data_IF_994572496926
#
_entry.id   IF_994572496926
#
_cell.length_a   1.000
_cell.length_b   1.000
_cell.length_c   1.000
_cell.angle_alpha   90.00
_cell.angle_beta   90.00
_cell.angle_gamma   90.00
#
_symmetry.space_group_name_H-M   'P 1'
#
loop_
_entity.id
_entity.type
_entity.pdbx_description
1 polymer ?
#
# COMPACT_ATOMS: atom_id res chain seq x y z
N UNK A 1 -57.89 28.57 11.82
CA UNK A 1 -57.03 29.27 11.89
C UNK A 1 -55.91 29.51 13.08
N UNK A 2 -55.67 28.36 13.57
CA UNK A 2 -54.60 28.10 15.07
C UNK A 2 -53.24 27.53 14.89
N UNK A 3 -53.58 26.80 13.46
CA UNK A 3 -52.47 25.66 12.96
C UNK A 3 -51.32 26.81 12.66
N UNK A 4 -51.24 28.16 11.89
CA UNK A 4 -50.39 28.99 11.59
C UNK A 4 -49.75 29.90 12.30
N UNK A 5 -50.34 30.17 13.67
CA UNK A 5 -49.85 31.26 14.83
C UNK A 5 -48.65 30.34 15.58
N UNK A 6 -48.73 29.17 15.38
CA UNK A 6 -47.22 28.37 16.08
C UNK A 6 -46.10 27.83 15.46
N UNK A 7 -46.23 28.13 14.15
CA UNK A 7 -45.33 28.11 13.27
C UNK A 7 -44.60 29.21 13.26
N UNK A 8 -44.70 30.47 13.62
CA UNK A 8 -44.66 31.94 13.36
C UNK A 8 -43.94 32.15 14.92
N UNK A 9 -44.03 31.57 15.76
CA UNK A 9 -43.70 31.73 17.60
C UNK A 9 -42.54 31.05 17.02
N UNK A 10 -42.13 30.20 16.33
CA UNK A 10 -41.08 29.41 16.79
C UNK A 10 -39.65 30.19 15.55
N UNK A 11 -40.20 30.32 15.05
CA UNK A 11 -39.29 31.50 14.04
C UNK A 11 -38.29 32.26 14.46
N UNK A 12 -39.21 33.22 15.45
CA UNK A 12 -37.43 34.04 15.97
C UNK A 12 -36.44 33.32 17.26
N UNK A 13 -37.13 31.80 17.85
CA UNK A 13 -36.16 31.40 18.75
C UNK A 13 -35.33 30.30 17.72
N UNK A 14 -35.89 29.91 16.80
CA UNK A 14 -34.41 29.49 15.56
C UNK A 14 -33.85 30.27 14.99
N UNK A 15 -33.60 31.74 15.32
CA UNK A 15 -32.34 32.33 14.27
C UNK A 15 -31.43 32.56 15.21
N UNK A 16 -32.22 32.77 16.73
CA UNK A 16 -30.98 33.02 17.97
C UNK A 16 -30.36 31.97 18.30
N UNK A 17 -30.15 30.73 17.88
CA UNK A 17 -29.60 29.26 17.96
C UNK A 17 -28.61 29.47 16.86
N UNK A 18 -28.50 30.04 15.58
CA UNK A 18 -27.20 29.99 14.87
C UNK A 18 -26.14 30.75 15.42
N UNK A 19 -26.03 31.67 16.42
CA UNK A 19 -24.04 32.23 16.73
C UNK A 19 -23.61 31.15 17.60
N UNK A 20 -24.31 29.73 18.31
CA UNK A 20 -24.15 28.84 19.04
C UNK A 20 -23.26 27.49 18.36
N UNK A 21 -23.82 27.07 16.87
CA UNK A 21 -23.28 26.48 16.18
C UNK A 21 -22.48 26.88 15.29
N UNK A 22 -21.63 28.49 14.95
CA UNK A 22 -20.80 29.03 14.92
C UNK A 22 -19.76 28.90 15.83
N UNK A 23 -19.68 28.56 16.90
CA UNK A 23 -17.86 28.49 18.02
C UNK A 23 -17.53 27.23 17.88
N UNK A 24 -17.66 26.38 16.66
CA UNK A 24 -16.96 24.66 16.60
C UNK A 24 -16.57 25.17 15.29
N UNK A 25 -15.13 24.74 15.26
CA UNK A 25 -14.42 24.69 14.33
C UNK A 25 -13.91 25.25 13.26
N UNK A 26 -13.12 26.60 13.71
CA UNK A 26 -11.66 27.20 13.58
C UNK A 26 -10.61 25.94 13.41
N UNK A 27 -9.97 25.64 12.56
CA UNK A 27 -9.36 24.79 11.94
C UNK A 27 -8.07 24.41 13.38
N UNK A 28 -8.29 23.80 14.37
CA UNK A 28 -7.78 23.92 15.67
C UNK A 28 -5.92 23.76 15.27
N UNK A 29 -5.48 23.80 14.41
CA UNK A 29 -4.18 24.14 14.06
C UNK A 29 -3.34 25.77 14.13
N UNK A 30 -4.31 26.16 14.18
CA UNK A 30 -4.26 27.68 14.26
C UNK A 30 -5.18 28.18 15.30
N UNK A 31 -5.17 28.15 16.04
CA UNK A 31 -5.37 29.00 17.70
C UNK A 31 -4.32 29.27 18.47
N UNK A 32 -4.06 30.69 18.38
CA UNK A 32 -3.46 31.86 19.14
C UNK A 32 -3.97 31.81 20.47
N UNK A 33 -3.40 31.04 21.60
CA UNK A 33 -4.17 31.49 22.97
C UNK A 33 -3.60 32.45 23.52
N UNK A 34 -3.99 33.97 23.75
CA UNK A 34 -3.28 34.98 24.64
C UNK A 34 -2.55 34.32 25.76
N UNK A 35 -1.18 34.19 26.38
CA UNK A 35 -0.86 34.13 27.22
C UNK A 35 -0.76 35.80 28.53
N UNK A 36 -0.97 35.57 29.90
CA UNK A 36 -0.61 36.71 30.04
C UNK A 36 0.87 37.57 30.29
N UNK A 37 0.60 38.61 29.35
CA UNK A 37 2.18 39.49 29.17
C UNK A 37 2.85 39.17 27.07
N UNK A 38 1.47 39.07 26.43
CA UNK A 38 2.10 39.18 25.13
C UNK A 38 2.40 38.43 24.00
N UNK A 39 2.75 37.20 24.91
CA UNK A 39 3.17 35.66 24.28
C UNK A 39 2.55 34.89 23.79
N UNK A 40 2.44 34.44 22.81
CA UNK A 40 1.39 33.51 22.06
C UNK A 40 2.03 32.39 22.60
N UNK A 41 0.90 31.38 22.81
CA UNK A 41 1.94 29.87 22.77
C UNK A 41 1.20 28.86 22.36
N UNK A 42 1.72 28.69 21.05
CA UNK A 42 1.57 27.75 20.14
C UNK A 42 1.49 26.01 20.75
N UNK A 43 0.76 25.53 21.32
CA UNK A 43 0.46 24.15 22.09
C UNK A 43 0.20 22.96 21.64
N UNK A 44 -0.51 23.10 20.19
CA UNK A 44 -0.91 21.65 19.65
C UNK A 44 -0.80 21.70 18.30
N UNK A 45 0.18 21.82 17.38
CA UNK A 45 0.00 22.50 15.96
C UNK A 45 1.26 21.36 15.20
N UNK A 46 2.01 20.75 16.19
CA UNK A 46 3.30 19.64 15.14
C UNK A 46 2.79 18.24 15.38
N UNK A 47 2.73 18.21 16.33
CA UNK A 47 2.47 16.39 16.83
C UNK A 47 1.18 15.41 16.23
N UNK A 48 0.58 16.51 16.66
CA UNK A 48 -0.96 15.79 15.93
C UNK A 48 -0.77 15.53 13.91
N UNK A 49 0.12 17.02 13.69
CA UNK A 49 -0.01 16.95 12.08
C UNK A 49 1.26 15.51 11.67
N UNK A 50 2.65 15.62 12.58
CA UNK A 50 3.40 14.61 12.31
C UNK A 50 2.63 13.25 12.23
N UNK A 51 1.94 12.72 13.14
CA UNK A 51 1.21 11.81 13.50
C UNK A 51 0.27 11.38 12.24
N UNK A 52 -0.55 12.06 11.51
CA UNK A 52 -1.37 12.39 10.76
C UNK A 52 -0.39 11.90 9.33
N UNK A 53 0.61 12.49 9.53
CA UNK A 53 1.76 12.10 8.12
C UNK A 53 2.49 10.66 8.35
N UNK A 54 2.38 10.16 9.46
CA UNK A 54 3.14 9.37 9.53
C UNK A 54 2.11 7.64 9.34
N UNK A 55 0.88 8.15 9.66
CA UNK A 55 -0.57 6.99 9.42
C UNK A 55 -1.16 6.87 8.18
N UNK A 56 -0.43 8.21 6.91
CA UNK A 56 -1.21 8.44 6.14
C UNK A 56 -0.02 7.48 4.96
N UNK A 57 1.28 7.34 5.27
CA UNK A 57 2.34 6.70 4.57
C UNK A 57 2.62 5.21 5.31
N UNK A 58 1.78 4.95 6.16
CA UNK A 58 2.42 3.92 6.82
C UNK A 58 1.34 2.53 6.30
N UNK A 59 0.06 2.44 5.97
CA UNK A 59 -0.46 1.29 5.20
C UNK A 59 0.80 1.03 3.88
N UNK A 60 1.11 1.87 2.95
CA UNK A 60 1.98 1.65 1.76
C UNK A 60 3.40 0.83 1.99
N UNK A 61 3.94 1.64 3.25
CA UNK A 61 5.15 1.30 3.45
C UNK A 61 5.10 -0.46 4.53
N UNK A 62 3.79 -1.05 4.62
CA UNK A 62 3.25 -1.99 4.93
C UNK A 62 3.50 -3.04 4.47
N UNK A 63 2.98 -2.49 3.09
CA UNK A 63 2.43 -3.04 2.10
C UNK A 63 4.39 -3.62 1.11
N UNK A 64 4.91 -2.92 0.91
CA UNK A 64 5.72 -2.57 0.35
C UNK A 64 6.45 -3.90 0.89
N UNK A 65 6.91 -3.68 2.63
CA UNK A 65 7.37 -5.03 3.61
C UNK A 65 7.11 -6.29 3.04
N UNK A 66 6.16 -6.40 2.41
CA UNK A 66 5.50 -7.84 2.58
C UNK A 66 5.36 -8.26 0.82
N UNK A 67 5.07 -9.45 0.82
CA UNK A 67 4.80 -10.61 -0.20
C UNK A 67 3.78 -9.53 -1.26
N UNK A 68 3.08 -8.38 -1.10
CA UNK A 68 2.03 -7.83 -1.95
C UNK A 68 2.79 -7.00 -2.93
N UNK A 69 3.82 -6.51 -2.89
CA UNK A 69 4.53 -5.88 -4.43
C UNK A 69 4.51 -7.10 -5.41
N UNK A 70 4.88 -8.17 -5.30
CA UNK A 70 5.11 -9.12 -6.42
C UNK A 70 4.19 -9.41 -6.57
N UNK A 71 3.16 -9.78 -6.09
CA UNK A 71 1.56 -10.33 -6.06
C UNK A 71 1.10 -9.74 -7.15
N UNK A 72 1.25 -7.99 -6.49
CA UNK A 72 0.29 -7.40 -7.67
C UNK A 72 1.06 -6.59 -8.51
N UNK A 73 2.25 -6.68 -9.00
CA UNK A 73 2.64 -6.73 -9.83
C UNK A 73 2.50 -7.67 -11.30
N UNK A 74 2.60 -8.91 -11.21
CA UNK A 74 2.34 -10.44 -11.50
C UNK A 74 0.67 -10.47 -12.00
N UNK A 75 -0.13 -9.86 -11.48
CA UNK A 75 -1.52 -10.17 -11.74
C UNK A 75 -1.37 -8.55 -12.68
N UNK A 76 -1.16 -7.52 -12.72
CA UNK A 76 -1.23 -6.53 -12.94
C UNK A 76 -0.63 -7.02 -14.99
N UNK A 77 0.92 -7.40 -14.75
CA UNK A 77 1.28 -7.91 -16.23
C UNK A 77 0.29 -8.83 -16.64
N UNK A 78 -0.15 -9.99 -16.17
CA UNK A 78 -1.45 -10.94 -16.65
C UNK A 78 -2.42 -9.77 -16.75
N UNK A 79 -2.91 -9.06 -16.79
CA UNK A 79 -4.33 -8.91 -16.82
C UNK A 79 -3.54 -7.92 -18.28
N UNK A 80 -2.56 -7.18 -18.53
CA UNK A 80 -2.14 -6.38 -19.48
C UNK A 80 -2.05 -7.64 -20.88
N UNK A 81 -1.42 -9.00 -20.28
CA UNK A 81 -1.25 -9.68 -20.90
C UNK A 81 -2.59 -10.04 -22.34
N UNK A 82 -3.20 -10.75 -21.15
CA UNK A 82 -5.24 -10.81 -21.91
C UNK A 82 -5.50 -10.05 -22.56
N UNK A 83 -4.81 -9.06 -22.97
CA UNK A 83 -5.42 -7.83 -23.75
C UNK A 83 -6.98 -7.15 -23.49
N UNK A 84 -7.32 -7.65 -22.39
CA UNK A 84 -8.36 -6.79 -21.82
C UNK A 84 -8.27 -5.68 -20.96
N UNK A 85 -9.08 -4.29 -21.77
CA UNK A 85 -9.29 -2.82 -21.29
C UNK A 85 -9.65 -2.69 -19.90
N UNK A 86 -10.72 -3.15 -19.68
CA UNK A 86 -10.77 -2.97 -17.71
C UNK A 86 -11.03 -3.75 -17.35
N UNK A 87 -11.09 -5.61 -17.57
CA UNK A 87 -11.38 -6.80 -16.93
C UNK A 87 -10.17 -7.22 -16.36
N UNK A 88 -10.10 -8.08 -15.40
CA UNK A 88 -10.34 -7.47 -14.10
C UNK A 88 -10.46 -6.32 -13.44
N UNK A 89 -11.31 -5.38 -12.87
CA UNK A 89 -11.10 -3.90 -12.46
C UNK A 89 -9.77 -3.85 -11.02
N UNK A 90 -9.30 -2.64 -11.19
CA UNK A 90 -7.69 -2.65 -10.25
C UNK A 90 -7.98 -2.86 -8.22
N UNK A 91 -9.26 -2.57 -8.39
CA UNK A 91 -10.20 -3.07 -7.06
C UNK A 91 -9.98 -4.39 -7.14
N UNK A 92 -10.55 -5.15 -7.81
CA UNK A 92 -10.40 -6.43 -7.27
C UNK A 92 -8.72 -7.31 -7.82
N UNK A 93 -8.26 -7.06 -8.73
CA UNK A 93 -6.48 -7.26 -8.47
C UNK A 93 -6.06 -6.54 -6.94
N UNK A 94 -6.13 -5.55 -6.67
CA UNK A 94 -5.56 -5.26 -4.95
C UNK A 94 -6.28 -6.56 -4.30
N UNK A 95 -7.40 -6.43 -4.07
CA UNK A 95 -8.19 -7.37 -3.15
C UNK A 95 -7.41 -8.69 -3.48
N UNK A 96 -7.25 -9.43 -4.06
CA UNK A 96 -6.83 -10.72 -4.69
C UNK A 96 -5.20 -10.36 -3.77
N UNK A 97 -4.55 -9.67 -4.16
CA UNK A 97 -3.42 -9.24 -4.13
C UNK A 97 -2.53 -9.28 -2.38
N UNK A 98 -4.39 -8.62 -1.63
CA UNK A 98 -4.29 -8.57 -0.35
C UNK A 98 -4.61 -9.71 0.60
N UNK A 99 -5.74 -10.72 -0.39
CA UNK A 99 -6.16 -11.99 0.23
C UNK A 99 -5.16 -12.66 0.15
N UNK A 100 -4.36 -12.92 -0.88
CA UNK A 100 -3.37 -14.01 -1.04
C UNK A 100 -1.34 -13.55 -0.24
N UNK A 101 -1.71 -12.48 0.14
CA UNK A 101 -0.52 -11.33 0.67
C UNK A 101 -0.99 -12.06 2.24
N UNK A 102 -1.92 -11.66 3.02
CA UNK A 102 -2.51 -12.63 4.67
C UNK A 102 -2.03 -14.12 4.53
N UNK A 103 -2.71 -14.84 3.52
CA UNK A 103 -2.16 -15.94 3.33
C UNK A 103 -1.02 -16.48 3.51
N UNK A 104 0.32 -15.84 2.65
CA UNK A 104 1.65 -16.22 2.47
C UNK A 104 2.38 -15.59 3.93
N UNK A 105 1.71 -14.54 4.35
CA UNK A 105 1.96 -13.56 5.59
C UNK A 105 1.63 -14.90 7.11
N UNK A 106 0.85 -15.28 7.07
CA UNK A 106 0.48 -16.27 8.38
C UNK A 106 1.67 -16.38 8.82
N UNK A 107 2.31 -16.84 9.03
CA UNK A 107 3.36 -17.43 10.02
C UNK A 107 4.26 -16.51 10.04
N UNK A 108 4.09 -15.38 9.58
CA UNK A 108 4.90 -13.86 9.62
C UNK A 108 4.63 -12.97 10.94
N UNK A 109 2.60 -13.24 10.60
CA UNK A 109 1.77 -12.43 11.75
C UNK A 109 1.73 -13.37 12.76
N UNK A 110 1.82 -14.25 12.61
CA UNK A 110 1.39 -15.39 13.59
C UNK A 110 2.75 -14.96 15.17
N UNK A 111 4.09 -15.01 14.37
CA UNK A 111 5.41 -14.67 15.08
C UNK A 111 5.36 -13.02 16.05
N UNK A 112 5.12 -12.17 14.87
CA UNK A 112 4.56 -11.04 15.70
C UNK A 112 3.62 -10.53 16.45
N UNK A 113 2.60 -11.78 16.20
CA UNK A 113 1.27 -11.73 17.79
C UNK A 113 2.02 -12.32 18.78
N UNK A 114 3.00 -13.43 18.50
CA UNK A 114 3.28 -14.30 19.59
C UNK A 114 4.56 -13.63 20.60
N UNK A 115 5.64 -12.92 19.94
CA UNK A 115 6.34 -12.47 20.59
C UNK A 115 6.88 -10.89 20.36
N UNK A 116 5.98 -10.20 20.11
CA UNK A 116 5.75 -8.77 20.03
C UNK A 116 4.54 -7.83 21.06
N UNK A 117 3.36 -8.67 20.17
CA UNK A 117 1.82 -8.10 20.42
C UNK A 117 1.41 -8.31 21.86
N UNK A 118 1.45 -9.88 22.33
CA UNK A 118 1.15 -10.49 23.40
C UNK A 118 1.59 -9.96 24.64
N UNK A 119 3.37 -9.60 24.42
CA UNK A 119 3.88 -9.90 25.80
C UNK A 119 4.04 -8.22 25.94
N UNK A 120 3.37 -7.14 24.92
CA UNK A 120 3.09 -5.98 24.90
C UNK A 120 2.09 -5.68 25.68
N UNK A 121 0.94 -6.20 25.07
CA UNK A 121 -0.35 -5.75 25.83
C UNK A 121 0.06 -6.52 26.96
N UNK A 122 0.34 -7.77 27.62
CA UNK A 122 0.56 -7.75 28.77
C UNK A 122 1.26 -7.02 30.16
N UNK A 123 1.98 -5.77 29.30
CA UNK A 123 2.97 -4.80 30.00
C UNK A 123 4.18 -5.66 30.27
N UNK A 124 4.72 -6.34 29.61
CA UNK A 124 5.78 -7.35 29.60
C UNK A 124 7.09 -6.97 29.08
N UNK A 125 6.61 -6.04 27.52
CA UNK A 125 7.72 -5.32 27.26
C UNK A 125 7.69 -3.84 26.94
N UNK A 126 8.74 -3.22 26.88
CA UNK A 126 8.41 -1.42 26.78
C UNK A 126 8.13 -1.55 24.32
N UNK A 127 7.43 -0.19 24.36
CA UNK A 127 7.05 -0.20 23.68
C UNK A 127 8.41 0.12 22.34
N UNK A 128 9.34 0.25 22.48
CA UNK A 128 10.79 0.17 21.67
C UNK A 128 10.62 -1.45 21.81
N UNK A 129 10.63 -2.12 22.99
CA UNK A 129 11.43 -3.64 22.56
C UNK A 129 10.24 -4.44 21.68
N UNK A 130 8.82 -3.91 21.68
CA UNK A 130 8.12 -4.63 21.05
C UNK A 130 8.23 -4.21 19.41
N UNK A 131 8.13 -2.89 19.33
CA UNK A 131 9.15 -2.88 17.90
C UNK A 131 10.27 -3.54 16.98
N UNK A 132 11.16 -3.98 18.21
CA UNK A 132 12.45 -4.58 17.59
C UNK A 132 12.65 -5.79 17.51
N UNK A 133 11.64 -6.26 18.47
CA UNK A 133 11.20 -8.09 18.38
C UNK A 133 9.69 -7.87 17.23
N UNK A 134 9.03 -7.01 17.23
CA UNK A 134 8.29 -7.25 16.06
C UNK A 134 8.89 -6.91 14.55
N UNK A 135 10.18 -6.79 14.63
CA UNK A 135 10.49 -5.89 13.37
C UNK A 135 11.50 -7.46 12.75
N UNK A 136 12.18 -8.07 14.05
CA UNK A 136 12.93 -9.50 13.60
C UNK A 136 11.99 -10.53 12.67
N UNK A 137 11.09 -10.83 13.00
CA UNK A 137 10.62 -12.18 12.00
C UNK A 137 10.23 -11.42 10.33
N UNK A 138 10.28 -9.86 10.24
CA UNK A 138 9.75 -9.67 9.42
C UNK A 138 10.96 -9.33 8.65
N UNK A 139 12.23 -8.65 9.25
CA UNK A 139 13.55 -9.00 8.81
C UNK A 139 14.00 -10.41 8.08
N UNK A 140 13.84 -11.07 8.92
CA UNK A 140 14.14 -12.38 8.71
C UNK A 140 13.25 -12.95 7.67
N UNK A 141 12.29 -12.55 6.93
CA UNK A 141 11.24 -12.87 5.84
C UNK A 141 11.87 -11.82 4.65
N UNK A 142 12.28 -11.05 4.72
CA UNK A 142 12.38 -9.77 3.88
C UNK A 142 14.16 -10.26 3.19
N UNK A 143 14.87 -11.16 4.12
CA UNK A 143 16.65 -11.37 3.76
C UNK A 143 15.91 -12.84 3.10
N UNK A 144 15.36 -13.41 3.42
CA UNK A 144 15.05 -15.23 2.96
C UNK A 144 14.76 -14.71 0.96
N UNK A 145 14.06 -13.66 0.92
CA UNK A 145 13.70 -13.27 -0.18
C UNK A 145 14.66 -12.15 -1.26
N UNK A 146 15.13 -11.50 -0.48
CA UNK A 146 16.34 -10.37 -0.73
C UNK A 146 17.08 -11.15 -1.90
N UNK A 147 17.63 -11.10 -2.91
CA UNK A 147 19.14 -11.46 -3.68
C UNK A 147 20.08 -10.93 -3.39
N UNK A 148 21.05 -11.89 -2.54
CA UNK A 148 22.45 -11.50 -2.13
C UNK A 148 22.77 -10.40 -2.96
N UNK A 149 23.23 -10.31 -4.30
CA UNK A 149 23.49 -9.31 -5.48
C UNK A 149 22.84 -7.95 -5.38
N UNK A 150 21.62 -7.86 -4.79
CA UNK A 150 20.91 -6.47 -4.47
C UNK A 150 20.95 -6.33 -3.34
N UNK A 151 21.15 -6.71 -2.17
CA UNK A 151 21.54 -6.83 -1.12
C UNK A 151 23.19 -5.86 -0.44
N UNK A 152 23.85 -6.91 -1.79
CA UNK A 152 25.47 -5.90 -1.68
C UNK A 152 25.25 -4.85 -2.38
N UNK A 153 24.84 -4.71 -3.44
CA UNK A 153 24.31 -2.85 -4.10
C UNK A 153 24.36 -2.01 -3.41
N UNK A 154 23.15 -2.22 -2.61
CA UNK A 154 22.94 -1.56 -1.20
C UNK A 154 23.68 -1.15 -0.31
N UNK A 155 24.00 -2.37 0.28
CA UNK A 155 25.26 -1.87 1.34
C UNK A 155 26.24 -1.49 1.11
N UNK A 156 26.79 -1.30 -0.52
CA UNK A 156 28.16 -0.79 -1.11
C UNK A 156 27.66 0.64 -1.37
N UNK A 157 26.37 1.08 -1.82
CA UNK A 157 25.81 2.56 -1.58
C UNK A 157 25.59 3.38 -0.35
N UNK A 158 25.29 2.28 0.57
CA UNK A 158 25.14 2.92 2.15
C UNK A 158 26.20 3.28 2.42
N UNK A 159 27.66 2.89 2.18
CA UNK A 159 29.02 2.26 2.64
C UNK A 159 28.50 2.14 3.92
N UNK A 160 28.08 0.90 4.61
CA UNK A 160 27.59 0.60 5.68
C UNK A 160 29.01 -0.54 6.05
N UNK A 161 29.16 -0.36 7.37
CA UNK A 161 30.42 -1.22 7.97
C UNK A 161 30.19 -2.79 7.54
N UNK A 162 31.22 -3.44 7.53
CA UNK A 162 31.34 -4.78 6.92
C UNK A 162 30.00 -5.55 8.14
N UNK A 163 28.83 -5.95 7.52
CA UNK A 163 27.98 -6.43 8.13
C UNK A 163 28.25 -8.21 8.84
N UNK A 164 28.56 -8.40 9.61
CA UNK A 164 28.75 -9.80 10.14
C UNK A 164 28.06 -10.96 10.13
N UNK A 165 26.68 -10.87 10.00
CA UNK A 165 25.88 -11.48 9.67
C UNK A 165 24.77 -10.88 9.12
N UNK A 166 24.13 -11.84 7.98
CA UNK A 166 22.61 -10.95 7.52
C UNK A 166 21.58 -10.77 8.44
N UNK A 167 22.04 -11.33 9.69
CA UNK A 167 20.49 -10.38 10.47
C UNK A 167 21.09 -9.06 10.98
N UNK A 168 21.91 -8.33 10.78
CA UNK A 168 22.45 -7.35 11.39
C UNK A 168 22.14 -5.90 10.05
N UNK A 169 21.74 -6.51 9.16
CA UNK A 169 21.72 -5.36 8.23
C UNK A 169 20.62 -4.40 8.37
N UNK A 170 20.92 -3.28 8.38
CA UNK A 170 19.44 -1.91 9.11
C UNK A 170 18.87 -2.01 8.09
N UNK A 171 17.20 -2.09 8.65
CA UNK A 171 16.29 -1.49 7.93
C UNK A 171 16.24 -0.56 6.75
N UNK A 172 16.97 0.59 7.17
CA UNK A 172 17.09 1.13 5.70
C UNK A 172 17.81 0.82 4.40
N UNK A 173 18.41 -0.30 4.64
CA UNK A 173 19.10 -0.87 3.34
C UNK A 173 18.51 -2.18 3.03
N UNK A 174 18.17 -3.10 3.92
CA UNK A 174 17.42 -4.25 3.63
C UNK A 174 15.92 -3.51 2.57
N UNK A 175 15.15 -2.82 3.08
CA UNK A 175 14.02 -2.39 2.66
C UNK A 175 14.34 -2.44 1.26
N UNK A 176 14.73 -1.07 0.47
CA UNK A 176 15.02 -0.74 -0.76
C UNK A 176 15.36 -2.09 -1.79
N UNK A 177 16.34 -2.93 -0.75
CA UNK A 177 16.85 -4.10 -1.79
C UNK A 177 16.22 -5.09 -1.82
N UNK A 178 15.26 -5.30 -0.35
CA UNK A 178 13.97 -6.26 -0.78
C UNK A 178 13.17 -5.82 -2.04
N UNK A 179 12.79 -4.84 -2.02
CA UNK A 179 11.60 -3.95 -3.02
C UNK A 179 12.58 -4.02 -4.35
N UNK A 180 13.36 -3.93 -4.58
CA UNK A 180 14.20 -4.17 -5.76
C UNK A 180 13.98 -5.49 -6.64
N UNK A 181 14.48 -6.61 -5.25
CA UNK A 181 14.53 -8.23 -5.80
C UNK A 181 13.28 -8.71 -6.21
N UNK A 182 12.34 -7.97 -4.92
CA UNK A 182 10.77 -8.24 -5.67
C UNK A 182 10.19 -8.05 -7.07
N UNK A 183 10.65 -6.32 -7.38
CA UNK A 183 10.25 -5.80 -8.42
C UNK A 183 10.95 -6.50 -10.07
N UNK A 184 12.17 -6.99 -9.61
CA UNK A 184 12.89 -7.84 -10.83
C UNK A 184 11.83 -9.51 -10.65
N UNK A 185 12.00 -10.00 -9.26
CA UNK A 185 11.23 -11.28 -9.27
C UNK A 185 9.80 -11.26 -10.25
N UNK A 186 9.42 -10.21 -10.07
CA UNK A 186 7.83 -10.27 -10.30
C UNK A 186 8.25 -9.81 -11.97
N UNK A 187 8.44 -9.17 -12.56
CA UNK A 187 9.07 -8.67 -13.89
C UNK A 187 9.70 -10.32 -14.86
N UNK A 188 10.07 -10.73 -14.34
CA UNK A 188 10.55 -12.20 -14.64
C UNK A 188 9.60 -12.75 -14.64
N UNK A 189 8.64 -13.42 -13.57
CA UNK A 189 7.44 -14.30 -13.61
C UNK A 189 6.36 -13.88 -14.95
N UNK A 190 5.82 -12.11 -14.53
CA UNK A 190 5.54 -11.73 -15.65
C UNK A 190 5.79 -11.54 -16.62
N UNK A 191 7.24 -11.77 -17.33
CA UNK A 191 7.63 -11.79 -18.65
C UNK A 191 7.01 -13.60 -19.28
N UNK A 192 7.36 -14.35 -18.54
CA UNK A 192 7.16 -15.98 -18.40
C UNK A 192 6.05 -16.14 -18.77
N UNK A 193 4.81 -15.28 -18.09
CA UNK A 193 3.59 -15.44 -18.08
C UNK A 193 2.78 -14.77 -19.32
N UNK A 194 3.82 -13.56 -19.93
CA UNK A 194 3.67 -12.89 -21.18
C UNK A 194 4.04 -13.71 -22.21
N UNK A 195 4.56 -14.66 -22.32
CA UNK A 195 5.48 -15.15 -23.76
C UNK A 195 3.77 -16.15 -24.29
N UNK A 196 3.28 -16.67 -23.81
CA UNK A 196 2.33 -17.59 -24.57
C UNK A 196 1.35 -16.81 -24.93
N UNK A 197 0.70 -15.78 -24.52
CA UNK A 197 -0.15 -14.68 -24.96
C UNK A 197 0.32 -14.17 -26.13
N UNK A 198 1.82 -13.60 -26.59
CA UNK A 198 2.60 -12.81 -27.23
C UNK A 198 2.58 -13.95 -29.05
N UNK A 199 2.71 -15.12 -28.50
CA UNK A 199 3.06 -16.19 -29.47
C UNK A 199 1.42 -15.84 -30.02
N UNK A 200 0.69 -16.30 -29.24
CA UNK A 200 -1.08 -15.92 -29.79
C UNK A 200 -0.93 -14.76 -30.94
N UNK A 201 -1.01 -13.64 -30.25
CA UNK A 201 -1.22 -12.49 -30.94
C UNK A 201 -0.20 -12.34 -32.42
N UNK A 202 1.07 -12.75 -31.89
CA UNK A 202 2.23 -13.10 -33.78
C UNK A 202 1.47 -13.91 -34.79
N UNK A 203 0.91 -15.19 -33.56
CA UNK A 203 0.18 -15.89 -34.86
C UNK A 203 -0.89 -15.61 -35.85
N UNK A 204 -1.82 -14.73 -34.57
CA UNK A 204 -3.55 -14.50 -35.04
C UNK A 204 -3.41 -13.50 -35.95
N UNK A 205 -1.80 -12.53 -35.88
CA UNK A 205 -1.69 -11.42 -36.58
C UNK A 205 -1.23 -11.77 -38.23
N UNK A 206 -0.41 -12.69 -38.00
CA UNK A 206 0.11 -13.13 -38.66
C UNK A 206 -1.16 -14.14 -40.37
N UNK A 207 -1.85 -15.15 -39.82
CA UNK A 207 -2.98 -15.09 -40.54
C UNK A 207 -4.04 -13.70 -40.93
N UNK A 208 -4.35 -13.14 -39.69
CA UNK A 208 -5.34 -11.82 -40.23
C UNK A 208 -4.48 -11.35 -41.55
N UNK A 209 -2.83 -11.05 -41.79
CA UNK A 209 -2.36 -10.43 -42.12
C UNK A 209 -2.10 -11.46 -43.82
N UNK A 210 -2.10 -12.38 -43.71
CA UNK A 210 -2.33 -13.40 -44.83
C UNK A 210 -3.66 -13.31 -45.79
N UNK A 211 -5.14 -13.24 -44.92
CA UNK A 211 -5.78 -13.12 -45.34
C UNK A 211 -6.26 -11.74 -46.26
N UNK A 212 -5.91 -10.88 -45.88
CA UNK A 212 -5.90 -9.58 -46.55
C UNK A 212 -6.82 -8.43 -45.68
N UNK A 213 -6.87 -9.44 -44.53
CA UNK A 213 -7.79 -8.05 -43.82
C UNK A 213 -7.11 -7.38 -42.57
N UNK A 214 -6.64 -6.38 -43.52
CA UNK A 214 -5.48 -5.41 -42.70
C UNK A 214 -6.57 -4.83 -41.32
N UNK A 215 -7.64 -4.57 -41.94
CA UNK A 215 -8.31 -3.52 -40.96
C UNK A 215 -9.45 -3.86 -40.02
N UNK A 216 -8.38 -5.44 -39.49
CA UNK A 216 -9.12 -6.22 -38.52
C UNK A 216 -8.55 -5.95 -37.55
N UNK A 217 -8.16 -5.50 -36.03
CA UNK A 217 -7.52 -5.52 -35.19
C UNK A 217 -7.39 -6.87 -34.56
N UNK A 218 -5.34 -7.56 -34.88
CA UNK A 218 -5.60 -8.70 -34.15
C UNK A 218 -5.73 -8.98 -32.68
N UNK A 219 -5.66 -8.03 -32.09
CA UNK A 219 -6.03 -8.29 -30.60
C UNK A 219 -7.38 -8.68 -30.09
N UNK A 220 -8.30 -8.39 -30.84
CA UNK A 220 -9.77 -8.33 -31.36
C UNK A 220 -9.80 -9.48 -31.30
N UNK A 221 -9.70 -10.30 -32.12
CA UNK A 221 -9.74 -11.44 -32.89
C UNK A 221 -8.71 -12.54 -31.67
N UNK A 222 -7.54 -12.59 -31.57
CA UNK A 222 -6.56 -13.16 -30.60
C UNK A 222 -7.60 -13.30 -29.00
N UNK A 223 -8.12 -12.20 -28.82
CA UNK A 223 -8.51 -12.53 -27.21
C UNK A 223 -9.43 -14.15 -26.29
N UNK A 224 -10.78 -14.17 -27.42
CA UNK A 224 -10.99 -15.52 -27.19
C UNK A 224 -10.19 -16.46 -27.17
N UNK A 225 -9.06 -16.77 -27.79
CA UNK A 225 -8.14 -17.92 -27.68
C UNK A 225 -7.12 -17.61 -26.52
N UNK A 226 -7.19 -16.76 -26.20
CA UNK A 226 -5.98 -16.02 -24.59
C UNK A 226 -7.17 -16.42 -23.28
N UNK A 227 -8.09 -15.75 -23.43
CA UNK A 227 -9.17 -16.13 -22.55
C UNK A 227 -9.38 -18.14 -22.45
N UNK A 228 -9.12 -18.87 -23.64
CA UNK A 228 -8.95 -20.66 -23.69
C UNK A 228 -7.86 -20.90 -23.01
N UNK A 229 -6.78 -20.33 -23.20
CA UNK A 229 -5.57 -20.84 -22.50
C UNK A 229 -5.26 -20.47 -21.39
N UNK A 230 -5.77 -19.36 -20.61
CA UNK A 230 -6.09 -19.11 -19.27
C UNK A 230 -6.36 -20.00 -18.47
#
# INVERSE_FOLDING_TARGET
MTKIALSLACAPLALVALPALAQSGGIAAFTSTPAPGGGQTYTLSIQTLLFFTVLSFLPAVVLMMTSFTRIIIVLSLLRHALGTQSSPPNQVLVGLALFLTLFIMAPVADKIYSEAYLPFSENRLSQADALDRGAAPLKGFMLKQTREADLALFLKIARSEPVAEAKDVPLRVLIPAFVTSELKTAFQIGFIVFIPFLIIDMVVASVLMSMGMMMMSPVIVSLPFKIILF
#
